data_IF_866958231609
#
_entry.id   IF_866958231609
#
_cell.length_a   1.000
_cell.length_b   1.000
_cell.length_c   1.000
_cell.angle_alpha   90.00
_cell.angle_beta   90.00
_cell.angle_gamma   90.00
#
_symmetry.space_group_name_H-M   'P 1'
#
loop_
_entity.id
_entity.type
_entity.pdbx_description
1 polymer ?
#
# COMPACT_ATOMS: atom_id res chain seq x y z
N UNK A 1 -2.93 14.12 6.89
CA UNK A 1 -3.42 12.34 7.34
C UNK A 1 -2.24 12.08 8.05
N UNK A 2 -2.40 11.10 9.04
CA UNK A 2 -0.64 10.42 9.03
C UNK A 2 -1.55 8.75 9.69
N UNK A 3 -0.67 8.49 9.89
CA UNK A 3 -0.76 6.85 9.64
C UNK A 3 -0.39 6.08 11.28
N UNK A 4 -0.88 6.71 12.55
CA UNK A 4 -0.38 6.30 13.72
C UNK A 4 -0.12 4.66 13.99
N UNK A 5 -1.15 3.96 13.83
CA UNK A 5 -1.34 2.83 13.68
C UNK A 5 -0.61 1.67 12.11
N UNK A 6 0.27 0.82 12.39
CA UNK A 6 0.31 0.21 11.46
C UNK A 6 1.06 -0.95 12.16
N UNK A 7 0.70 -2.08 11.41
CA UNK A 7 0.76 -3.86 12.07
C UNK A 7 1.48 -4.40 10.52
N UNK A 8 2.47 -5.03 10.17
CA UNK A 8 2.90 -6.13 9.10
C UNK A 8 3.10 -7.24 9.87
N UNK A 9 2.83 -8.45 9.00
CA UNK A 9 3.09 -9.72 8.94
C UNK A 9 3.90 -9.65 7.81
N UNK A 10 5.60 -9.63 7.13
CA UNK A 10 5.76 -9.82 5.94
C UNK A 10 5.55 -10.90 5.40
N UNK A 11 5.41 -11.78 5.41
CA UNK A 11 4.66 -13.19 4.51
C UNK A 11 3.76 -13.39 4.28
N UNK A 12 3.60 -14.76 2.83
CA UNK A 12 1.91 -14.79 2.54
C UNK A 12 0.84 -15.19 3.66
N UNK A 13 -0.15 -14.20 3.58
CA UNK A 13 -1.46 -14.67 4.37
C UNK A 13 -0.83 -13.49 5.25
N UNK A 14 -0.03 -13.25 5.60
CA UNK A 14 0.44 -12.34 7.30
C UNK A 14 -0.42 -10.93 6.93
N UNK A 15 -0.92 -10.49 8.23
CA UNK A 15 -1.89 -9.23 8.04
C UNK A 15 -0.99 -8.07 7.79
N UNK A 16 -1.58 -7.38 7.23
CA UNK A 16 -1.31 -6.00 6.86
C UNK A 16 -2.79 -4.87 7.08
N UNK A 17 -2.22 -4.29 8.35
CA UNK A 17 -3.36 -3.33 9.12
C UNK A 17 -3.06 -2.10 9.36
N UNK A 18 -3.72 -1.00 8.79
CA UNK A 18 -3.10 0.52 8.82
C UNK A 18 -4.29 1.07 9.64
N UNK A 19 -4.30 2.04 10.45
CA UNK A 19 -5.30 2.84 10.49
C UNK A 19 -4.34 4.80 10.02
N UNK A 20 -5.50 5.01 9.83
CA UNK A 20 -4.90 6.73 8.89
C UNK A 20 -5.77 7.18 9.71
N UNK A 21 -5.48 8.45 10.46
CA UNK A 21 -6.30 10.09 10.66
C UNK A 21 -6.16 11.33 10.41
N UNK A 22 -7.14 11.93 9.62
CA UNK A 22 -6.94 13.08 9.46
C UNK A 22 -6.85 14.49 10.17
N UNK A 23 -6.66 15.33 10.11
CA UNK A 23 -6.02 16.22 10.63
C UNK A 23 -7.47 16.97 12.11
N UNK A 24 -8.79 16.30 11.87
CA UNK A 24 -9.64 16.52 12.78
C UNK A 24 -10.13 15.37 13.75
N UNK A 25 -9.35 14.07 13.86
CA UNK A 25 -9.35 12.51 14.36
C UNK A 25 -10.20 11.68 13.39
N UNK A 26 -10.92 11.80 12.16
CA UNK A 26 -11.83 10.89 12.38
C UNK A 26 -10.39 9.67 11.38
N UNK A 27 -10.89 8.83 11.92
CA UNK A 27 -9.81 7.64 11.52
C UNK A 27 -10.76 6.44 10.49
N UNK A 28 -9.57 5.67 9.43
CA UNK A 28 -9.70 5.33 8.44
C UNK A 28 -8.84 3.96 8.14
N UNK A 29 -9.94 3.25 8.95
CA UNK A 29 -8.68 1.54 9.02
C UNK A 29 -9.15 0.60 7.97
N UNK A 30 -7.78 0.46 7.38
CA UNK A 30 -7.60 -0.68 6.25
C UNK A 30 -6.98 -2.03 7.13
N UNK A 31 -7.43 -3.14 6.06
CA UNK A 31 -7.25 -4.73 6.61
C UNK A 31 -6.89 -5.39 5.66
N UNK A 32 -5.87 -6.02 5.37
CA UNK A 32 -6.22 -6.78 4.49
C UNK A 32 -4.15 -7.88 4.84
N UNK A 33 -4.31 -8.71 3.59
CA UNK A 33 -3.22 -9.77 3.62
C UNK A 33 -1.68 -9.32 2.68
N UNK A 34 -0.84 -9.51 2.94
CA UNK A 34 0.19 -9.93 1.87
C UNK A 34 0.33 -11.50 1.08
N UNK A 35 0.19 -11.08 -0.12
CA UNK A 35 0.23 -12.25 -0.97
C UNK A 35 0.89 -12.48 -1.74
N UNK A 36 2.64 -11.59 -1.64
CA UNK A 36 3.54 -12.33 -1.91
C UNK A 36 4.63 -11.00 -1.06
N UNK A 37 5.82 -12.00 -0.50
CA UNK A 37 6.62 -10.81 0.17
C UNK A 37 8.12 -11.38 -0.45
N UNK A 38 8.10 -10.80 -2.16
CA UNK A 38 9.57 -11.17 -2.45
C UNK A 38 10.69 -9.98 -2.12
N UNK A 39 11.77 -10.28 -1.21
CA UNK A 39 12.19 -8.91 -1.08
C UNK A 39 14.03 -8.89 -1.33
N UNK A 40 14.64 -7.79 -2.09
CA UNK A 40 14.04 -6.66 -2.37
C UNK A 40 12.90 -6.24 -3.07
N UNK A 41 12.98 -7.21 -4.26
CA UNK A 41 12.56 -7.28 -5.67
C UNK A 41 10.63 -6.31 -5.28
N UNK A 42 10.14 -7.02 -4.92
CA UNK A 42 8.80 -7.10 -4.97
C UNK A 42 7.73 -7.25 -3.51
N UNK A 43 6.54 -6.39 -3.44
CA UNK A 43 5.66 -7.01 -2.60
C UNK A 43 4.18 -6.48 -3.25
N UNK A 44 3.07 -7.73 -2.61
CA UNK A 44 1.87 -7.73 -3.28
C UNK A 44 1.24 -7.49 -2.22
N UNK A 45 -0.08 -7.06 -1.55
CA UNK A 45 -0.84 -7.02 -0.80
C UNK A 45 -2.55 -6.82 -1.60
N UNK A 46 -3.47 -7.00 -0.86
CA UNK A 46 -4.81 -6.97 -0.77
C UNK A 46 -5.89 -6.94 0.57
N UNK A 47 -7.00 -6.05 0.19
CA UNK A 47 -8.03 -5.88 0.69
C UNK A 47 -9.25 -6.96 1.04
N UNK A 48 -8.92 -7.82 -0.07
CA UNK A 48 -9.98 -9.08 -0.69
C UNK A 48 -9.51 -10.28 0.79
N UNK A 49 -8.63 -10.36 1.07
CA UNK A 49 -8.78 -11.04 2.17
C UNK A 49 -8.49 -10.68 3.62
N UNK A 50 -8.60 -11.50 4.48
CA UNK A 50 -7.91 -11.24 6.20
C UNK A 50 -7.61 -12.46 6.63
N UNK A 51 -6.24 -12.65 7.35
CA UNK A 51 -5.69 -13.50 7.98
C UNK A 51 -6.46 -14.70 7.96
N UNK A 52 -5.24 -15.59 7.19
CA UNK A 52 -6.01 -17.18 6.88
C UNK A 52 -6.71 -17.38 6.21
N UNK A 53 -7.10 -16.41 4.82
CA UNK A 53 -7.49 -16.41 3.66
C UNK A 53 -8.56 -16.53 3.94
N UNK A 54 -9.58 -15.98 4.99
CA UNK A 54 -10.41 -15.16 5.21
C UNK A 54 -11.13 -14.48 3.84
N UNK A 55 -12.43 -14.47 3.14
CA UNK A 55 -12.47 -13.49 2.15
C UNK A 55 -13.27 -12.33 2.94
N UNK A 56 -12.62 -10.86 2.37
CA UNK A 56 -13.35 -9.96 3.09
C UNK A 56 -14.67 -9.58 2.57
N UNK A 57 -15.54 -8.73 3.37
CA UNK A 57 -17.22 -8.42 2.79
C UNK A 57 -17.12 -7.50 1.79
N UNK A 58 -15.89 -6.69 1.52
CA UNK A 58 -15.82 -5.99 0.60
C UNK A 58 -14.38 -5.97 0.36
N UNK A 59 -14.20 -5.81 -0.74
CA UNK A 59 -12.72 -5.40 -1.48
C UNK A 59 -12.68 -4.41 -2.15
N UNK A 60 -11.69 -3.52 -2.54
CA UNK A 60 -10.96 -2.29 -2.99
C UNK A 60 -10.12 -2.67 -4.10
N UNK A 61 -9.01 -3.31 -3.67
CA UNK A 61 -7.90 -3.63 -4.29
C UNK A 61 -6.85 -4.50 -3.95
N UNK A 62 -6.03 -4.73 -5.45
CA UNK A 62 -4.67 -5.59 -5.01
C UNK A 62 -3.81 -4.34 -5.36
N UNK A 63 -2.93 -4.35 -4.09
CA UNK A 63 -1.43 -3.11 -4.28
C UNK A 63 0.12 -4.13 -4.99
N UNK A 64 0.43 -3.99 -5.92
CA UNK A 64 1.28 -4.86 -6.45
C UNK A 64 2.31 -3.49 -6.38
N UNK A 65 3.59 -3.90 -5.88
CA UNK A 65 5.16 -2.83 -5.84
C UNK A 65 5.95 -3.65 -6.27
N UNK A 66 7.02 -3.49 -7.00
CA UNK A 66 7.90 -3.47 -7.69
C UNK A 66 9.32 -2.67 -7.50
N UNK A 67 10.79 -2.83 -7.51
CA UNK A 67 11.41 -2.59 -6.86
C UNK A 67 12.90 -2.79 -7.68
N UNK A 68 13.36 -1.84 -8.94
CA UNK A 68 14.38 -2.73 -9.80
C UNK A 68 15.56 -1.26 -9.52
N UNK A 69 16.89 -2.01 -9.88
CA UNK A 69 18.01 -0.93 -9.82
C UNK A 69 18.31 -0.39 -11.51
N UNK A 70 18.15 0.82 -10.89
CA UNK A 70 18.32 1.17 -12.39
C UNK A 70 19.35 2.60 -12.24
N UNK A 71 20.61 2.80 -12.63
CA UNK A 71 21.73 3.75 -12.72
C UNK A 71 21.95 4.03 -11.44
N UNK A 72 22.25 2.79 -10.68
CA UNK A 72 22.57 3.35 -8.86
C UNK A 72 21.34 4.24 -8.34
N UNK A 73 20.33 3.91 -8.81
CA UNK A 73 19.21 4.49 -8.02
C UNK A 73 17.95 3.00 -8.08
N UNK A 74 16.86 3.35 -7.06
CA UNK A 74 16.11 2.21 -7.47
C UNK A 74 14.49 2.90 -8.26
N UNK A 75 14.42 1.98 -9.35
CA UNK A 75 12.61 2.18 -10.33
C UNK A 75 11.86 1.36 -9.15
N UNK A 76 10.75 2.65 -8.71
CA UNK A 76 9.87 2.02 -8.13
C UNK A 76 8.63 1.97 -8.82
N UNK A 77 8.08 1.24 -8.63
CA UNK A 77 6.49 1.04 -9.46
C UNK A 77 5.53 0.41 -8.48
N UNK A 78 4.68 1.13 -8.63
CA UNK A 78 3.26 1.14 -7.65
C UNK A 78 1.76 0.86 -8.68
N UNK A 79 1.26 -0.38 -8.86
CA UNK A 79 0.37 -0.69 -9.22
C UNK A 79 -1.21 -0.99 -8.26
N UNK A 80 -2.06 -0.18 -8.61
CA UNK A 80 -3.66 -0.33 -7.93
C UNK A 80 -4.13 -1.18 -8.61
N UNK A 81 -4.45 -2.69 -8.68
CA UNK A 81 -5.65 -3.44 -9.59
C UNK A 81 -7.04 -3.20 -8.79
N UNK A 82 -8.27 -3.44 -9.79
CA UNK A 82 -9.73 -2.96 -9.23
C UNK A 82 -10.46 -4.53 -9.61
N UNK A 83 -11.16 -4.63 -8.78
CA UNK A 83 -12.47 -5.84 -9.91
C UNK A 83 -12.77 -5.01 -11.16
N UNK A 84 -13.59 -4.28 -11.16
CA UNK A 84 -14.27 -3.40 -12.19
C UNK A 84 -13.44 -2.05 -12.68
N UNK A 85 -14.08 -1.60 -14.08
CA UNK A 85 -13.74 -0.75 -14.29
C UNK A 85 -14.17 0.41 -13.33
N UNK A 86 -15.30 0.84 -12.64
CA UNK A 86 -15.89 1.68 -11.96
C UNK A 86 -15.02 1.91 -10.65
N UNK A 87 -14.66 1.02 -9.95
CA UNK A 87 -14.06 1.19 -8.57
C UNK A 87 -12.48 1.45 -9.27
N UNK A 88 -12.02 1.34 -10.23
CA UNK A 88 -10.20 2.16 -11.00
C UNK A 88 -10.81 3.53 -10.97
N UNK A 89 -12.07 3.93 -11.71
CA UNK A 89 -11.96 5.37 -11.89
C UNK A 89 -12.58 6.00 -10.89
N UNK A 90 -13.26 5.10 -9.56
CA UNK A 90 -13.46 6.07 -8.16
C UNK A 90 -12.43 6.33 -7.64
N UNK A 91 -11.41 5.23 -7.64
CA UNK A 91 -10.20 5.39 -6.88
C UNK A 91 -8.95 6.67 -7.24
N UNK A 92 -9.38 6.65 -8.70
CA UNK A 92 -8.34 7.65 -9.97
C UNK A 92 -8.85 8.97 -9.11
N UNK A 93 -10.67 9.64 -8.86
CA UNK A 93 -11.30 10.73 -9.26
C UNK A 93 -11.10 10.88 -7.29
N UNK A 94 -10.57 10.02 -6.23
CA UNK A 94 -10.80 9.80 -4.88
C UNK A 94 -8.84 10.56 -4.60
N UNK A 95 -8.19 10.51 -5.71
CA UNK A 95 -7.00 11.31 -6.14
C UNK A 95 -5.99 10.39 -5.33
N UNK A 96 -6.29 8.94 -6.22
CA UNK A 96 -4.99 8.36 -6.06
C UNK A 96 -3.24 8.15 -6.20
N UNK A 97 -3.39 8.75 -7.46
CA UNK A 97 -1.99 9.60 -8.00
C UNK A 97 -1.78 10.16 -7.21
N UNK A 98 -2.21 11.29 -6.64
CA UNK A 98 -1.48 12.70 -6.09
C UNK A 98 -1.20 12.18 -4.62
N UNK A 99 -2.18 11.26 -3.72
CA UNK A 99 -1.78 10.94 -2.82
C UNK A 99 -0.22 9.77 -2.92
N UNK A 100 -0.63 8.97 -3.92
CA UNK A 100 0.21 7.90 -3.76
C UNK A 100 1.89 8.73 -4.23
N UNK A 101 1.62 9.72 -5.03
CA UNK A 101 2.87 10.88 -5.47
C UNK A 101 3.56 11.02 -3.92
N UNK A 102 2.51 11.98 -3.52
CA UNK A 102 3.02 12.30 -1.62
C UNK A 102 3.50 11.57 -1.31
N UNK A 103 3.47 10.49 -0.84
CA UNK A 103 3.71 9.28 -0.06
C UNK A 103 4.83 8.55 -0.22
N UNK A 104 5.28 8.67 -1.68
CA UNK A 104 6.24 8.28 -2.08
C UNK A 104 7.33 9.06 -2.08
N UNK A 105 7.49 10.66 -2.64
CA UNK A 105 8.02 11.90 -2.03
C UNK A 105 8.44 12.04 -0.07
N UNK A 106 7.49 11.57 0.31
CA UNK A 106 8.01 11.40 1.49
C UNK A 106 8.68 10.80 2.52
N UNK A 107 8.91 9.31 1.50
CA UNK A 107 9.45 7.80 1.44
C UNK A 107 10.60 8.07 1.07
N UNK A 108 11.02 9.03 0.00
CA UNK A 108 12.42 9.63 -0.60
C UNK A 108 12.91 10.36 0.60
N UNK A 109 12.11 11.50 1.18
CA UNK A 109 13.18 12.29 2.05
C UNK A 109 13.44 11.51 3.27
N UNK A 110 12.34 10.53 3.70
CA UNK A 110 12.97 9.96 4.87
C UNK A 110 14.26 9.10 4.36
N UNK A 111 14.20 7.74 3.69
CA UNK A 111 15.04 7.04 3.23
C UNK A 111 16.43 8.28 3.15
N UNK A 112 16.62 9.21 2.49
CA UNK A 112 17.57 10.04 1.86
C UNK A 112 18.28 10.70 3.18
N UNK A 113 17.23 11.07 4.49
CA UNK A 113 17.95 11.11 5.35
C UNK A 113 18.82 9.93 6.30
N UNK A 114 18.02 9.12 6.54
CA UNK A 114 18.60 8.05 6.89
C UNK A 114 19.72 6.89 6.58
N UNK A 115 20.20 7.80 5.15
CA UNK A 115 21.71 7.59 4.99
C UNK A 115 22.97 8.71 5.20
N UNK A 116 22.01 9.48 5.55
CA UNK A 116 23.37 10.77 6.71
C UNK A 116 23.26 10.64 7.55
#
# INVERSE_FOLDING_TARGET
MTTPECEMELKPGGIFRTLMRDDKGNTYPSAGVFLEVNAPERIVFTDAFKPGWVPAEKAFMTGVFTFEEEGGKTRYTARALHWNADDCASHAQMGFHEGWGSAADQFVAVVTRLKA
#
